data_IF_940387845377
#
_entry.id   IF_940387845377
#
_cell.length_a   1.000
_cell.length_b   1.000
_cell.length_c   1.000
_cell.angle_alpha   90.00
_cell.angle_beta   90.00
_cell.angle_gamma   90.00
#
_symmetry.space_group_name_H-M   'P 1'
#
loop_
_entity.id
_entity.type
_entity.pdbx_description
1 polymer ?
#
# COMPACT_ATOMS: atom_id res chain seq x y z
N UNK A 1 10.50 3.46 3.92
CA UNK A 1 10.73 5.09 2.79
C UNK A 1 9.43 5.05 1.81
N UNK A 2 8.34 5.86 2.82
CA UNK A 2 7.04 5.93 1.98
C UNK A 2 7.20 6.97 1.01
N UNK A 3 8.41 7.66 1.11
CA UNK A 3 8.81 8.90 0.22
C UNK A 3 8.16 8.82 -1.24
N UNK A 4 8.06 7.30 -1.85
CA UNK A 4 8.12 6.42 -3.46
C UNK A 4 6.61 6.52 -3.18
N UNK A 5 5.38 6.67 -2.24
CA UNK A 5 4.33 6.24 -3.13
C UNK A 5 3.37 7.82 -3.22
N UNK A 6 4.13 8.93 -2.76
CA UNK A 6 4.01 10.20 -3.28
C UNK A 6 4.53 11.19 -3.19
N UNK A 7 5.95 11.41 -4.03
CA UNK A 7 6.61 12.36 -4.20
C UNK A 7 7.06 12.95 -5.29
N UNK A 8 7.42 14.01 -5.61
CA UNK A 8 7.64 14.57 -6.44
C UNK A 8 6.49 15.31 -7.78
N UNK A 9 6.32 14.05 -8.61
CA UNK A 9 5.21 14.22 -9.76
C UNK A 9 4.42 13.18 -9.92
N UNK A 10 3.62 12.34 -8.90
CA UNK A 10 2.55 11.76 -8.51
C UNK A 10 1.07 12.34 -8.40
N UNK A 11 0.98 13.46 -9.53
CA UNK A 11 0.06 14.36 -9.22
C UNK A 11 -0.69 13.99 -10.58
N UNK A 12 -0.06 13.59 -11.80
CA UNK A 12 -0.66 12.94 -12.90
C UNK A 12 -1.46 11.79 -12.82
N UNK A 13 -1.22 10.97 -11.68
CA UNK A 13 -2.38 9.95 -10.96
C UNK A 13 -3.79 10.64 -10.93
N UNK A 14 -3.59 11.65 -10.58
CA UNK A 14 -5.24 12.31 -10.30
C UNK A 14 -5.60 13.25 -11.72
N UNK A 15 -4.52 13.14 -12.90
CA UNK A 15 -5.17 13.33 -13.94
C UNK A 15 -5.91 12.51 -14.77
N UNK A 16 -5.66 10.95 -14.56
CA UNK A 16 -6.38 9.76 -14.95
C UNK A 16 -7.94 9.62 -14.95
N UNK A 17 -8.10 8.88 -16.17
CA UNK A 17 -9.78 8.94 -16.55
C UNK A 17 -10.27 8.12 -15.34
N UNK A 18 -11.56 8.34 -15.28
CA UNK A 18 -12.35 7.65 -14.17
C UNK A 18 -12.36 5.88 -14.77
N UNK A 19 -11.86 5.23 -13.93
CA UNK A 19 -11.99 3.64 -14.24
C UNK A 19 -10.41 3.44 -14.10
N UNK A 20 -9.44 4.20 -14.77
CA UNK A 20 -8.45 3.68 -14.64
C UNK A 20 -7.19 3.69 -13.54
N UNK A 21 -7.78 5.02 -12.68
CA UNK A 21 -7.14 5.19 -11.55
C UNK A 21 -6.88 4.25 -10.41
N UNK A 22 -7.90 3.59 -10.32
CA UNK A 22 -7.64 2.23 -9.36
C UNK A 22 -6.56 1.35 -9.83
N UNK A 23 -6.38 0.50 -11.08
CA UNK A 23 -5.59 0.49 -11.26
C UNK A 23 -4.56 0.38 -11.68
N UNK A 24 -3.72 2.29 -11.65
CA UNK A 24 -3.07 2.76 -11.69
C UNK A 24 -2.26 2.80 -10.01
N UNK A 25 -3.07 3.13 -9.25
CA UNK A 25 -2.90 3.62 -7.51
C UNK A 25 -2.17 2.00 -7.40
N UNK A 26 -2.88 1.13 -7.80
CA UNK A 26 -2.15 -0.24 -6.98
C UNK A 26 -0.89 -0.48 -7.93
N UNK A 27 -0.80 -0.33 -8.91
CA UNK A 27 0.66 -0.43 -9.13
C UNK A 27 1.59 0.51 -8.87
N UNK A 28 1.45 1.59 -8.35
CA UNK A 28 2.41 2.46 -7.82
C UNK A 28 2.72 2.00 -6.58
N UNK A 29 1.34 1.59 -5.47
CA UNK A 29 1.86 1.24 -4.07
C UNK A 29 2.90 -0.19 -4.32
N UNK A 30 2.09 -1.50 -5.23
CA UNK A 30 3.01 -2.46 -5.52
C UNK A 30 4.71 -1.95 -6.08
N UNK A 31 5.10 -1.00 -6.73
CA UNK A 31 5.95 -0.54 -6.71
C UNK A 31 7.13 -0.15 -5.80
N UNK A 32 6.50 0.68 -4.98
CA UNK A 32 6.85 1.27 -3.57
C UNK A 32 6.78 -0.05 -2.35
N UNK A 33 6.17 -0.94 -2.30
CA UNK A 33 6.13 -2.64 -1.51
C UNK A 33 7.73 -2.85 -2.17
N UNK A 34 7.23 -3.14 -3.42
CA UNK A 34 8.96 -3.42 -3.68
C UNK A 34 10.00 -2.74 -3.61
N UNK A 35 10.07 -1.85 -3.60
CA UNK A 35 11.06 -0.82 -3.43
C UNK A 35 11.70 -0.84 -2.29
N UNK A 36 10.61 -0.88 -0.94
CA UNK A 36 10.46 -0.67 -0.24
C UNK A 36 11.84 -2.29 0.74
N UNK A 37 10.85 -3.41 0.39
CA UNK A 37 12.04 -4.50 0.77
C UNK A 37 13.10 -4.61 0.14
N UNK A 38 13.92 -3.68 -1.13
CA UNK A 38 14.79 -3.83 -1.87
C UNK A 38 15.61 -3.13 -0.69
N UNK A 39 15.14 -1.79 -0.13
CA UNK A 39 15.80 -1.33 0.90
C UNK A 39 16.23 -1.91 2.42
N UNK A 40 15.11 -2.81 2.75
CA UNK A 40 15.44 -3.70 3.90
C UNK A 40 16.39 -4.51 3.83
N UNK A 41 16.70 -5.60 2.58
CA UNK A 41 17.67 -5.99 1.85
C UNK A 41 18.82 -5.97 1.86
N UNK A 42 18.88 -4.06 1.77
CA UNK A 42 20.09 -3.49 0.97
C UNK A 42 20.99 -3.45 2.54
N UNK A 43 19.62 -3.07 3.62
CA UNK A 43 20.36 -2.25 5.04
C UNK A 43 20.92 -3.19 6.03
N UNK A 44 19.98 -5.09 5.97
CA UNK A 44 20.63 -5.85 6.60
C UNK A 44 21.84 -6.94 6.09
N UNK A 45 22.48 -6.83 6.70
CA UNK A 45 24.60 -7.61 6.00
C UNK A 45 23.95 -8.85 6.13
N UNK A 46 24.81 -9.71 5.51
CA UNK A 46 24.05 -11.55 5.20
C UNK A 46 24.60 -12.80 6.33
N UNK A 47 24.57 -12.02 6.90
CA UNK A 47 24.78 -12.97 8.38
C UNK A 47 24.05 -13.68 8.82
N UNK A 48 23.19 -14.42 8.04
CA UNK A 48 21.67 -15.60 8.63
C UNK A 48 21.49 -14.61 9.39
N UNK A 49 20.79 -13.97 8.68
CA UNK A 49 19.70 -12.64 9.22
C UNK A 49 18.35 -12.94 8.21
N UNK A 50 17.86 -13.92 7.97
CA UNK A 50 16.75 -14.09 6.69
C UNK A 50 15.45 -13.99 7.83
N UNK A 51 15.42 -14.02 9.27
CA UNK A 51 14.64 -13.70 9.69
C UNK A 51 14.15 -12.59 10.10
N UNK A 52 15.25 -11.71 10.63
CA UNK A 52 15.35 -10.36 10.70
C UNK A 52 14.64 -9.19 9.28
N UNK A 53 15.41 -9.61 8.37
CA UNK A 53 14.91 -9.51 6.81
C UNK A 53 13.28 -9.51 6.69
N UNK A 54 13.02 -10.70 6.61
CA UNK A 54 11.57 -11.69 7.06
C UNK A 54 10.46 -10.50 7.99
N UNK A 55 11.13 -10.12 9.20
CA UNK A 55 10.57 -9.29 10.64
C UNK A 55 10.42 -8.02 10.08
N UNK A 56 11.74 -7.00 9.42
CA UNK A 56 11.85 -5.79 8.80
C UNK A 56 10.28 -5.75 8.10
N UNK A 57 10.36 -6.51 7.09
CA UNK A 57 9.29 -6.67 5.81
C UNK A 57 7.79 -6.52 5.91
N UNK A 58 7.83 -7.79 7.67
CA UNK A 58 6.68 -7.90 8.18
C UNK A 58 5.69 -6.73 8.42
N UNK A 59 6.97 -6.06 9.00
CA UNK A 59 5.99 -4.47 9.66
C UNK A 59 6.26 -3.69 9.34
N UNK A 60 6.61 -3.75 7.38
CA UNK A 60 6.91 -2.34 6.58
C UNK A 60 5.69 -2.88 6.07
N UNK A 61 5.19 -4.02 5.74
CA UNK A 61 3.96 -4.68 5.07
C UNK A 61 2.57 -3.85 5.94
N UNK A 62 2.60 -3.98 7.41
CA UNK A 62 1.67 -3.11 8.31
C UNK A 62 1.60 -2.07 7.96
N UNK A 63 2.53 -1.42 8.30
CA UNK A 63 2.75 0.04 8.27
C UNK A 63 2.51 0.85 6.77
N UNK A 64 2.85 0.14 5.33
CA UNK A 64 2.05 0.50 4.53
C UNK A 64 0.19 0.12 4.50
N UNK A 65 0.03 -0.74 5.26
CA UNK A 65 -1.45 -1.44 5.52
C UNK A 65 -2.37 0.27 6.15
N UNK A 66 -1.57 0.64 7.23
CA UNK A 66 -2.05 1.19 7.78
C UNK A 66 -2.11 3.00 7.64
N UNK A 67 -1.06 3.11 6.59
CA UNK A 67 -1.02 4.40 5.86
C UNK A 67 -2.39 3.96 4.57
N UNK A 68 -2.14 3.11 3.72
CA UNK A 68 -3.37 3.01 3.26
C UNK A 68 -5.09 3.08 3.85
N UNK A 69 -4.38 2.94 4.86
CA UNK A 69 -6.30 2.46 5.74
C UNK A 69 -6.58 3.71 6.40
N UNK A 70 -5.65 5.05 6.31
CA UNK A 70 -5.67 6.02 6.84
C UNK A 70 -5.78 5.67 8.31
N UNK A 71 -5.03 4.76 8.80
CA UNK A 71 -5.53 4.84 10.18
C UNK A 71 -3.91 5.14 11.64
N UNK A 72 -3.03 5.15 10.23
CA UNK A 72 -1.58 5.67 10.74
C UNK A 72 -1.56 7.36 11.38
N UNK A 73 -1.28 7.17 12.71
CA UNK A 73 -1.24 8.87 13.60
C UNK A 73 -0.75 9.31 13.58
N UNK A 74 0.49 9.48 12.56
CA UNK A 74 1.19 10.60 12.22
C UNK A 74 1.30 12.12 12.20
N UNK A 75 1.00 13.33 13.09
CA UNK A 75 0.84 14.42 13.15
C UNK A 75 2.24 15.23 12.29
N UNK A 76 2.91 14.87 11.15
CA UNK A 76 3.13 15.28 10.43
C UNK A 76 2.94 15.88 9.34
N UNK A 77 3.64 17.35 8.90
CA UNK A 77 3.21 18.04 7.80
C UNK A 77 3.15 16.97 6.42
N UNK A 78 4.18 16.51 6.50
CA UNK A 78 5.08 15.52 5.32
C UNK A 78 3.20 14.54 4.54
N UNK A 79 3.14 14.03 6.24
CA UNK A 79 1.92 12.94 6.09
C UNK A 79 0.70 13.82 5.75
N UNK A 80 0.10 14.67 5.92
CA UNK A 80 -0.87 15.70 6.10
C UNK A 80 -1.20 15.67 4.89
N UNK A 81 -0.62 16.03 3.70
CA UNK A 81 -0.21 16.10 2.18
C UNK A 81 -0.39 15.12 1.77
N UNK A 82 0.28 13.54 2.25
CA UNK A 82 -0.09 12.16 1.89
C UNK A 82 -1.68 11.71 1.94
N UNK A 83 -1.86 12.12 3.20
CA UNK A 83 -3.35 12.15 3.72
C UNK A 83 -4.46 12.74 2.57
N UNK A 84 -4.34 13.54 2.51
CA UNK A 84 -4.91 14.85 1.50
C UNK A 84 -5.03 14.29 0.01
N UNK A 85 -3.70 13.91 -0.23
CA UNK A 85 -3.64 12.81 -1.94
C UNK A 85 -4.40 11.51 -1.47
N UNK A 86 -4.10 10.88 -0.81
CA UNK A 86 -4.96 9.51 -0.72
C UNK A 86 -6.55 9.83 -0.74
N UNK A 87 -6.85 10.89 0.37
CA UNK A 87 -8.60 11.03 0.52
C UNK A 87 -9.01 11.09 -1.14
N UNK A 88 -8.30 12.30 -2.49
CA UNK A 88 -8.28 12.79 -3.28
C UNK A 88 -7.90 11.15 -4.45
N UNK A 89 -7.44 10.71 -4.38
CA UNK A 89 -7.06 9.58 -4.99
C UNK A 89 -9.17 8.02 -4.43
N UNK A 90 -8.72 8.17 -3.50
CA UNK A 90 -9.90 7.06 -2.99
C UNK A 90 -11.19 8.00 -3.56
N UNK A 91 -11.49 9.17 -3.40
CA UNK A 91 -12.56 10.00 -4.11
C UNK A 91 -12.95 9.93 -5.04
N UNK A 92 -12.08 9.89 -6.43
CA UNK A 92 -11.89 9.12 -8.00
C UNK A 92 -11.98 8.33 -8.10
N UNK A 93 -11.38 7.06 -7.09
CA UNK A 93 -11.72 5.72 -7.01
C UNK A 93 -13.41 5.21 -6.63
N UNK A 94 -13.92 5.76 -5.96
CA UNK A 94 -15.35 5.81 -5.58
C UNK A 94 -16.14 6.42 -6.04
N UNK A 95 -16.16 7.45 -7.31
CA UNK A 95 -16.63 7.90 -8.59
C UNK A 95 -16.34 6.61 -9.85
N UNK A 96 -15.35 5.96 -10.17
CA UNK A 96 -15.53 5.00 -10.85
C UNK A 96 -16.24 4.15 -10.84
N UNK A 97 -16.73 3.77 -9.23
CA UNK A 97 -17.89 2.39 -8.71
C UNK A 97 -19.22 2.86 -9.95
N UNK A 98 -19.74 1.92 -10.98
CA UNK A 98 -20.31 1.94 -12.24
C UNK A 98 -21.80 0.98 -11.16
N UNK A 99 -21.35 0.36 -10.32
CA UNK A 99 -22.43 -0.19 -9.50
C UNK A 99 -22.58 0.33 -8.21
N UNK A 100 -24.16 0.86 -8.52
CA UNK A 100 -24.96 2.30 -7.73
C UNK A 100 -24.84 1.62 -5.76
N UNK A 101 -25.12 0.30 -5.87
CA UNK A 101 -25.13 -0.35 -4.75
C UNK A 101 -23.95 -0.65 -4.46
N UNK A 102 -22.99 -0.65 -4.77
CA UNK A 102 -21.95 -0.97 -4.23
C UNK A 102 -20.80 0.18 -3.93
N UNK A 103 -21.44 1.77 -4.65
CA UNK A 103 -21.23 3.12 -3.96
C UNK A 103 -22.01 3.11 -2.85
N UNK A 104 -23.14 2.89 -2.86
CA UNK A 104 -23.79 3.81 -2.01
C UNK A 104 -23.28 2.75 -0.55
N UNK A 105 -22.64 1.70 -0.15
CA UNK A 105 -22.10 1.07 0.94
C UNK A 105 -21.02 2.30 0.98
N UNK A 106 -20.74 2.79 0.30
CA UNK A 106 -19.11 3.78 0.85
C UNK A 106 -19.91 5.69 0.76
N UNK A 107 -21.29 5.68 0.68
CA UNK A 107 -22.32 7.38 0.98
C UNK A 107 -22.39 7.12 2.13
N UNK A 108 -21.25 7.15 2.88
CA UNK A 108 -21.97 7.84 4.65
C UNK A 108 -21.06 9.01 4.65
N UNK A 109 -22.15 10.05 5.19
CA UNK A 109 -21.46 11.42 5.48
C UNK A 109 -20.72 11.33 6.73
N UNK A 110 -20.29 10.65 7.47
CA UNK A 110 -19.44 10.57 8.23
C UNK A 110 -18.04 10.17 8.02
N UNK A 111 -18.37 9.65 6.85
CA UNK A 111 -16.84 8.94 6.34
C UNK A 111 -16.21 10.37 5.25
N UNK A 112 -15.74 11.16 5.24
CA UNK A 112 -15.31 12.06 4.19
C UNK A 112 -13.74 11.73 4.31
N UNK A 113 -13.37 10.58 4.68
CA UNK A 113 -11.58 10.17 4.59
C UNK A 113 -11.63 8.88 3.85
N UNK A 114 -13.21 8.26 3.50
CA UNK A 114 -13.29 6.66 2.56
C UNK A 114 -12.43 6.20 3.48
N UNK A 115 -12.27 5.67 4.91
CA UNK A 115 -12.13 4.96 5.46
C UNK A 115 -12.46 3.11 5.22
N UNK A 116 -13.74 3.35 5.06
CA UNK A 116 -14.31 1.75 4.80
C UNK A 116 -13.61 1.48 3.76
N UNK A 117 -14.11 2.34 2.15
CA UNK A 117 -13.51 2.05 1.32
C UNK A 117 -11.88 1.77 1.07
N UNK A 118 -11.19 2.72 1.68
CA UNK A 118 -10.15 2.62 1.73
C UNK A 118 -9.27 0.66 2.87
N UNK A 119 -10.26 0.62 3.48
CA UNK A 119 -10.05 -0.80 4.43
C UNK A 119 -10.39 -1.75 3.28
N UNK A 120 -11.72 -1.75 2.83
CA UNK A 120 -12.03 -2.94 1.70
C UNK A 120 -11.42 -2.87 0.73
N UNK A 121 -10.31 -1.72 0.27
CA UNK A 121 -9.12 -2.03 -0.78
C UNK A 121 -7.95 -2.47 -0.60
N UNK A 122 -7.68 -1.96 0.51
CA UNK A 122 -6.48 -2.83 1.62
C UNK A 122 -6.33 -4.22 1.36
N UNK A 123 -7.72 -5.22 1.47
CA UNK A 123 -8.17 -6.37 1.94
C UNK A 123 -8.26 -6.77 0.55
N UNK A 124 -8.43 -6.02 -0.53
CA UNK A 124 -8.88 -6.89 -2.29
C UNK A 124 -7.34 -7.00 -2.35
N UNK A 125 -5.91 -6.27 -2.05
CA UNK A 125 -5.25 -6.34 -2.79
C UNK A 125 -4.13 -6.23 -1.69
N UNK A 126 -4.08 -6.60 -0.52
CA UNK A 126 -2.79 -6.80 0.51
C UNK A 126 -2.14 -8.09 0.07
N UNK A 127 -2.50 -9.20 -0.76
CA UNK A 127 -1.97 -10.81 -1.32
C UNK A 127 -1.12 -9.92 -1.96
N UNK A 128 -1.56 -9.32 -2.94
CA UNK A 128 -0.65 -8.76 -4.38
C UNK A 128 0.60 -8.02 -3.75
N UNK A 129 0.35 -7.41 -2.76
CA UNK A 129 1.10 -6.01 -2.28
C UNK A 129 2.21 -7.20 -1.94
N UNK A 130 1.68 -7.57 -0.69
CA UNK A 130 2.82 -9.24 -0.24
C UNK A 130 3.59 -9.43 -1.14
N UNK A 131 3.20 -10.17 -2.40
CA UNK A 131 3.84 -10.80 -3.12
C UNK A 131 4.66 -9.73 -4.01
N UNK A 132 4.72 -8.55 -3.99
CA UNK A 132 5.25 -7.60 -5.06
C UNK A 132 6.79 -7.54 -3.69
N UNK A 133 6.51 -7.44 -2.49
CA UNK A 133 7.50 -7.03 -1.23
C UNK A 133 8.48 -8.60 -1.22
N UNK A 134 7.96 -9.68 -1.70
CA UNK A 134 9.17 -11.16 -1.60
C UNK A 134 9.13 -11.07 -3.01
N UNK A 135 9.20 -10.59 -3.83
CA UNK A 135 9.78 -10.42 -5.54
C UNK A 135 11.57 -10.53 -5.62
N UNK A 136 12.26 -11.97 -5.40
CA UNK A 136 13.39 -11.95 -5.21
C UNK A 136 14.34 -11.33 -6.03
N UNK A 137 15.41 -10.90 -5.86
CA UNK A 137 16.45 -10.30 -6.62
C UNK A 137 16.86 -12.19 -7.25
N UNK A 138 17.18 -12.02 -8.39
CA UNK A 138 17.57 -13.17 -9.53
C UNK A 138 18.47 -14.40 -8.97
N UNK A 139 18.62 -14.20 -7.90
CA UNK A 139 19.43 -15.00 -7.09
C UNK A 139 19.68 -15.16 -5.68
N UNK A 140 18.31 -14.58 -4.71
CA UNK A 140 18.32 -15.32 -3.37
C UNK A 140 17.21 -15.69 -2.76
N UNK A 141 17.52 -16.72 -1.70
CA UNK A 141 17.15 -17.72 -0.57
C UNK A 141 15.88 -16.46 -0.18
N UNK A 142 14.40 -17.00 -0.20
CA UNK A 142 13.20 -16.17 -0.20
C UNK A 142 13.12 -15.99 1.89
N UNK A 143 13.68 -15.01 2.01
CA UNK A 143 13.82 -14.87 4.06
C UNK A 143 12.63 -15.06 4.59
N UNK A 144 11.53 -14.91 4.09
CA UNK A 144 10.07 -15.36 4.75
C UNK A 144 9.46 -16.91 4.66
N UNK A 145 10.33 -17.81 4.64
CA UNK A 145 10.22 -19.47 4.53
C UNK A 145 9.61 -19.83 5.58
N UNK A 146 8.28 -19.37 6.34
CA UNK A 146 7.58 -19.94 7.32
C UNK A 146 6.61 -21.02 6.57
N UNK A 147 6.39 -21.80 6.78
CA UNK A 147 5.49 -23.38 6.13
C UNK A 147 4.72 -22.79 5.95
N UNK A 148 4.09 -21.85 6.17
CA UNK A 148 2.67 -20.95 5.62
C UNK A 148 2.64 -19.64 4.98
N UNK A 149 2.24 -19.65 3.49
CA UNK A 149 2.78 -19.08 2.77
C UNK A 149 1.47 -17.68 2.94
N UNK A 150 1.82 -17.33 4.04
CA UNK A 150 0.19 -16.78 4.38
C UNK A 150 0.82 -15.10 4.09
N UNK A 151 -0.51 -14.41 3.83
CA UNK A 151 -0.16 -12.61 3.82
C UNK A 151 -0.32 -12.84 5.32
N UNK A 152 0.86 -11.78 5.82
CA UNK A 152 1.07 -11.48 7.13
C UNK A 152 -0.30 -10.88 7.63
N UNK A 153 -0.64 -11.33 9.37
CA UNK A 153 -1.90 -10.49 9.62
C UNK A 153 -1.33 -9.54 10.22
N UNK A 154 -1.95 -8.18 10.05
CA UNK A 154 -1.94 -6.52 9.60
C UNK A 154 -3.29 -5.93 10.89
#
# INVERSE_FOLDING_TARGET
NLEYLINGNHKEILKIENGKINHSFLGDVLLAAKKEAEFIKSKVTNNDNGSAICRAMKYSFADIGDIIRGKDLWDHRDFKNLERDLVTIFGKIKEGITDETIKEKYDSYKDNKHIQLRSDWWEANRDQIWKAMQCPPKKAIFPCRDNKDTVPLD
#
